data_IF_757828238829
#
_entry.id   IF_757828238829
#
_cell.length_a   1.000
_cell.length_b   1.000
_cell.length_c   1.000
_cell.angle_alpha   90.00
_cell.angle_beta   90.00
_cell.angle_gamma   90.00
#
_symmetry.space_group_name_H-M   'P 1'
#
loop_
_entity.id
_entity.type
_entity.pdbx_description
1 polymer ?
#
# COMPACT_ATOMS: atom_id res chain seq x y z
N UNK A 1 30.39 -19.33 -46.09
CA UNK A 1 28.70 -19.88 -45.73
C UNK A 1 28.66 -19.91 -43.86
N UNK A 2 27.77 -18.54 -44.02
CA UNK A 2 27.86 -19.13 -42.33
C UNK A 2 26.41 -19.72 -42.27
N UNK A 3 26.50 -20.61 -41.28
CA UNK A 3 25.22 -21.15 -40.94
C UNK A 3 24.52 -20.60 -39.42
N UNK A 4 23.56 -20.06 -39.71
CA UNK A 4 22.87 -19.16 -38.20
C UNK A 4 22.29 -20.16 -37.63
N UNK A 5 22.34 -20.49 -36.29
CA UNK A 5 21.46 -22.04 -35.92
C UNK A 5 20.18 -20.65 -35.42
N UNK A 6 18.97 -21.02 -35.64
CA UNK A 6 17.82 -20.06 -34.82
C UNK A 6 17.30 -21.21 -33.77
N UNK A 7 18.10 -21.14 -32.55
CA UNK A 7 16.98 -21.48 -31.46
C UNK A 7 15.60 -21.16 -31.05
N UNK A 8 15.04 -22.41 -31.62
CA UNK A 8 13.69 -22.60 -31.46
C UNK A 8 13.17 -22.78 -29.97
N UNK A 9 12.89 -21.48 -29.39
CA UNK A 9 12.21 -21.58 -27.94
C UNK A 9 10.62 -22.70 -28.23
N UNK A 10 10.92 -24.16 -28.18
CA UNK A 10 9.62 -24.70 -27.98
C UNK A 10 8.73 -24.37 -26.97
N UNK A 11 7.65 -23.94 -27.19
CA UNK A 11 7.24 -23.13 -26.21
C UNK A 11 6.33 -25.12 -24.83
N UNK A 12 6.54 -24.63 -23.73
CA UNK A 12 5.94 -25.34 -23.05
C UNK A 12 4.51 -25.52 -22.51
N UNK A 13 3.33 -25.81 -23.66
CA UNK A 13 2.04 -25.30 -23.34
C UNK A 13 2.28 -26.27 -21.85
N UNK A 14 1.85 -24.93 -20.71
CA UNK A 14 1.26 -25.49 -19.66
C UNK A 14 -0.45 -26.18 -20.12
N UNK A 15 -0.43 -27.24 -19.49
CA UNK A 15 -2.10 -27.61 -20.29
C UNK A 15 -2.55 -27.26 -18.82
N UNK A 16 -3.91 -27.08 -18.67
CA UNK A 16 -4.45 -26.62 -18.15
C UNK A 16 -5.26 -27.68 -17.28
N UNK A 17 -4.92 -27.97 -15.76
CA UNK A 17 -5.10 -28.96 -15.21
C UNK A 17 -6.90 -28.22 -14.82
N UNK A 18 -7.95 -28.91 -15.08
CA UNK A 18 -9.17 -28.80 -15.04
C UNK A 18 -9.37 -28.91 -13.64
N UNK A 19 -9.12 -28.28 -13.11
CA UNK A 19 -10.07 -27.35 -11.41
C UNK A 19 -10.47 -26.41 -11.57
N UNK A 20 -12.10 -27.13 -10.86
CA UNK A 20 -13.33 -26.11 -11.03
C UNK A 20 -12.91 -24.23 -11.27
N UNK A 21 -14.06 -23.60 -11.62
CA UNK A 21 -14.59 -22.13 -11.88
C UNK A 21 -14.74 -21.61 -10.15
N UNK A 22 -14.40 -22.14 -9.04
CA UNK A 22 -14.31 -21.79 -7.48
C UNK A 22 -13.04 -20.87 -7.04
N UNK A 23 -13.16 -19.65 -7.09
CA UNK A 23 -11.63 -19.37 -6.39
C UNK A 23 -11.07 -18.73 -7.16
N UNK A 24 -11.31 -17.94 -8.10
CA UNK A 24 -10.08 -16.52 -7.96
C UNK A 24 -9.40 -15.64 -6.88
N UNK A 25 -9.94 -15.44 -5.76
CA UNK A 25 -9.59 -15.02 -4.72
C UNK A 25 -10.18 -16.09 -3.49
N UNK A 26 -9.19 -16.99 -2.48
CA UNK A 26 -9.90 -17.46 -1.55
C UNK A 26 -9.73 -16.07 -0.61
N UNK A 27 -10.67 -16.52 0.20
CA UNK A 27 -11.24 -15.04 1.30
C UNK A 27 -10.01 -14.21 1.72
N UNK A 28 -10.68 -12.93 1.91
CA UNK A 28 -9.77 -11.88 2.42
C UNK A 28 -8.93 -12.73 3.69
N UNK A 29 -8.03 -12.47 3.87
CA UNK A 29 -6.86 -12.50 4.99
C UNK A 29 -6.25 -11.35 6.13
N UNK A 30 -6.92 -12.00 7.31
CA UNK A 30 -6.66 -10.50 8.49
C UNK A 30 -4.77 -10.66 8.39
N UNK A 31 -4.50 -9.26 8.19
CA UNK A 31 -3.66 -8.33 8.61
C UNK A 31 -3.40 -8.31 10.04
N UNK A 32 -2.67 -9.15 11.24
CA UNK A 32 -2.71 -8.60 12.71
C UNK A 32 -1.01 -7.89 12.58
N UNK A 33 -0.78 -6.36 12.63
CA UNK A 33 0.24 -6.30 13.46
C UNK A 33 -0.68 -4.80 14.12
N UNK A 34 -0.72 -4.62 15.68
CA UNK A 34 -0.86 -3.45 16.55
C UNK A 34 -0.31 -2.18 16.39
N UNK A 35 -1.08 -1.61 15.78
CA UNK A 35 -0.85 -0.14 15.86
C UNK A 35 0.28 0.66 17.08
N UNK A 36 1.38 1.04 16.58
CA UNK A 36 2.13 1.61 17.73
C UNK A 36 1.12 2.99 18.39
N UNK A 37 0.02 3.65 17.67
CA UNK A 37 -0.43 4.88 17.91
C UNK A 37 -1.51 4.51 18.60
N UNK A 38 -1.59 4.88 20.16
CA UNK A 38 -2.77 5.19 20.37
C UNK A 38 -3.61 6.34 20.97
N UNK A 39 -5.10 5.95 19.80
CA UNK A 39 -6.05 7.27 20.03
C UNK A 39 -7.13 6.68 21.19
N UNK A 40 -7.74 7.84 21.27
CA UNK A 40 -9.05 8.12 22.49
C UNK A 40 -10.14 8.50 21.09
N UNK A 41 -11.37 8.48 21.59
CA UNK A 41 -12.17 9.07 21.48
C UNK A 41 -12.14 10.84 22.36
N UNK A 42 -12.63 12.04 21.80
CA UNK A 42 -12.25 13.10 21.92
C UNK A 42 -13.59 13.12 22.91
N UNK A 43 -13.23 13.66 24.20
CA UNK A 43 -14.37 14.23 24.96
C UNK A 43 -14.34 15.93 25.21
N UNK A 44 -15.57 16.53 24.68
CA UNK A 44 -15.51 17.74 25.19
C UNK A 44 -14.82 18.66 26.17
N UNK A 45 -14.92 18.23 27.10
CA UNK A 45 -13.78 18.72 28.17
C UNK A 45 -12.64 18.85 28.03
N UNK A 46 -12.05 17.63 26.99
CA UNK A 46 -10.48 17.75 27.13
C UNK A 46 -10.06 18.27 26.14
N UNK A 47 -10.90 18.91 25.19
CA UNK A 47 -10.06 19.65 23.93
C UNK A 47 -9.99 21.59 24.27
N UNK A 48 -9.03 22.12 24.07
CA UNK A 48 -8.59 23.28 24.52
C UNK A 48 -9.58 24.48 23.82
N UNK A 49 -9.88 25.75 24.37
CA UNK A 49 -11.36 26.21 24.45
C UNK A 49 -10.69 27.06 22.50
N UNK A 50 -8.95 27.21 22.19
CA UNK A 50 -9.46 27.45 20.97
C UNK A 50 -9.27 26.36 19.76
N UNK A 51 -8.91 25.02 20.02
CA UNK A 51 -9.75 23.91 19.74
C UNK A 51 -11.22 23.73 19.42
N UNK A 52 -11.86 23.82 20.33
CA UNK A 52 -13.22 24.04 20.37
C UNK A 52 -14.17 24.90 19.03
N UNK A 53 -13.38 26.11 19.05
CA UNK A 53 -13.83 27.10 17.94
C UNK A 53 -13.33 27.35 16.60
N UNK A 54 -14.26 26.63 15.82
CA UNK A 54 -14.01 25.90 14.33
C UNK A 54 -13.19 27.69 13.29
N UNK A 55 -14.47 28.80 13.57
CA UNK A 55 -13.87 29.75 13.02
C UNK A 55 -12.36 30.38 13.12
N UNK A 56 -12.07 29.94 14.36
CA UNK A 56 -10.52 30.33 15.16
C UNK A 56 -9.34 29.23 14.34
N UNK A 57 -10.02 28.01 14.47
CA UNK A 57 -9.19 27.09 13.83
C UNK A 57 -8.56 26.98 12.25
N UNK A 58 -10.03 27.61 11.73
CA UNK A 58 -10.30 27.77 10.29
C UNK A 58 -9.12 29.42 9.77
N UNK A 59 -9.31 30.38 10.61
CA UNK A 59 -8.75 31.40 10.34
C UNK A 59 -6.82 31.03 10.71
N UNK A 60 -6.51 30.26 11.85
CA UNK A 60 -5.70 29.27 12.21
C UNK A 60 -4.61 28.59 11.12
N UNK A 61 -5.58 27.75 10.67
CA UNK A 61 -4.81 26.94 9.39
C UNK A 61 -4.83 27.86 7.88
N UNK A 62 -5.69 28.97 7.08
CA UNK A 62 -5.90 29.08 6.56
C UNK A 62 -5.27 30.81 6.41
N UNK A 63 -4.39 31.17 6.59
CA UNK A 63 -3.11 32.22 7.12
C UNK A 63 -2.15 32.19 5.36
N UNK A 64 -2.02 31.39 4.90
CA UNK A 64 -1.32 31.09 3.89
C UNK A 64 -1.73 32.06 2.39
N UNK A 65 -2.91 32.43 2.88
CA UNK A 65 -3.25 33.19 1.36
C UNK A 65 -3.69 32.60 0.33
N UNK A 66 -3.50 31.62 -0.11
CA UNK A 66 -3.92 30.54 -1.24
C UNK A 66 -4.50 29.51 -0.93
N UNK A 67 -5.46 29.14 0.06
CA UNK A 67 -5.99 27.93 0.31
C UNK A 67 -7.34 28.71 1.55
N UNK A 68 -8.13 28.32 1.09
CA UNK A 68 -9.33 28.71 2.18
C UNK A 68 -9.75 27.51 3.09
N UNK A 69 -9.63 27.15 4.20
CA UNK A 69 -9.90 26.32 5.41
C UNK A 69 -11.54 26.00 5.82
N UNK A 70 -12.59 24.90 5.86
CA UNK A 70 -13.63 25.02 6.63
C UNK A 70 -13.75 23.89 7.02
N UNK A 71 -14.76 23.90 8.25
CA UNK A 71 -15.64 22.71 8.47
C UNK A 71 -14.22 22.04 9.08
N UNK A 72 -13.64 22.84 10.28
CA UNK A 72 -12.43 22.14 11.09
C UNK A 72 -13.05 21.60 12.43
N UNK A 73 -12.91 20.41 12.97
CA UNK A 73 -13.14 19.89 13.82
C UNK A 73 -12.34 19.00 14.72
N UNK A 74 -12.00 19.02 15.45
CA UNK A 74 -10.85 17.75 16.32
C UNK A 74 -11.98 16.39 16.43
N UNK A 75 -10.94 15.51 15.91
CA UNK A 75 -11.81 14.06 15.25
C UNK A 75 -11.25 12.79 16.16
N UNK A 76 -9.82 12.81 17.11
CA UNK A 76 -9.15 11.95 17.84
C UNK A 76 -8.32 13.06 18.76
N UNK A 77 -8.54 11.91 19.57
CA UNK A 77 -6.90 12.58 21.05
C UNK A 77 -5.94 11.42 20.99
N UNK A 78 -4.51 12.23 20.75
CA UNK A 78 -3.63 10.91 20.32
C UNK A 78 -2.67 11.05 21.90
N UNK A 79 -2.15 9.91 22.24
CA UNK A 79 -1.23 9.49 23.51
C UNK A 79 -0.13 10.02 22.64
N UNK A 80 0.68 10.87 23.41
CA UNK A 80 2.38 11.33 23.12
C UNK A 80 3.03 10.68 23.78
N UNK A 81 4.18 10.69 23.25
CA UNK A 81 5.65 10.04 24.13
C UNK A 81 6.08 10.92 24.86
N UNK A 82 5.85 12.25 24.72
CA UNK A 82 6.24 13.23 25.95
C UNK A 82 5.29 13.35 26.78
N UNK A 83 6.13 13.30 27.92
CA UNK A 83 4.97 13.47 29.43
C UNK A 83 4.90 15.08 28.73
N UNK A 84 3.54 14.97 29.54
CA UNK A 84 2.69 16.11 29.76
C UNK A 84 2.12 16.59 28.04
N UNK A 85 2.78 16.75 27.02
CA UNK A 85 1.73 16.70 26.42
C UNK A 85 1.07 15.88 25.45
N UNK A 86 -0.68 16.81 25.21
CA UNK A 86 -1.67 16.30 24.45
C UNK A 86 -1.25 16.21 23.12
N UNK A 87 -1.80 15.64 22.19
CA UNK A 87 -2.12 15.26 20.70
C UNK A 87 -3.43 15.51 20.12
N UNK A 88 -3.93 16.17 19.50
CA UNK A 88 -5.16 16.55 18.90
C UNK A 88 -5.22 16.47 17.09
N UNK A 89 -5.90 15.45 16.59
CA UNK A 89 -6.04 15.67 15.21
C UNK A 89 -7.10 16.35 14.86
N UNK A 90 -6.81 17.14 13.73
CA UNK A 90 -8.64 18.09 13.70
C UNK A 90 -7.89 17.75 11.77
N UNK A 91 -9.61 17.84 11.63
CA UNK A 91 -10.22 17.85 10.20
C UNK A 91 -10.63 18.48 9.73
N UNK A 92 -9.89 18.91 8.82
CA UNK A 92 -10.76 20.22 7.80
C UNK A 92 -10.85 19.79 6.38
N UNK A 93 -11.54 20.67 5.75
CA UNK A 93 -11.98 21.01 4.23
C UNK A 93 -10.70 21.98 3.45
N UNK A 94 -10.10 21.68 2.94
CA UNK A 94 -8.66 22.56 2.25
C UNK A 94 -9.30 23.12 0.72
N UNK A 95 -9.55 24.28 0.23
CA UNK A 95 -10.01 24.54 -1.04
C UNK A 95 -8.84 25.86 -1.16
N UNK A 96 -8.38 25.05 -2.75
CA UNK A 96 -7.27 25.82 -3.25
C UNK A 96 -7.82 25.92 -4.88
N UNK A 97 -6.71 26.23 -5.33
CA UNK A 97 -6.34 26.48 -7.42
C UNK A 97 -6.70 25.02 -7.66
N UNK A 98 -5.92 23.73 -6.85
CA UNK A 98 -5.53 22.57 -7.60
C UNK A 98 -6.81 21.76 -6.71
N UNK A 99 -7.86 22.06 -5.62
CA UNK A 99 -9.28 21.25 -5.05
C UNK A 99 -10.05 22.36 -4.90
N UNK A 100 -10.58 22.75 -5.96
CA UNK A 100 -11.64 23.81 -5.97
C UNK A 100 -12.96 23.65 -5.29
N UNK A 101 -12.97 22.10 -5.06
CA UNK A 101 -14.19 20.80 -4.58
C UNK A 101 -13.90 20.83 -3.46
N UNK A 102 -13.06 21.29 -2.39
CA UNK A 102 -12.37 21.04 -1.13
C UNK A 102 -11.59 19.65 -1.13
N UNK A 103 -10.88 19.59 -0.29
CA UNK A 103 -10.27 18.02 -0.06
C UNK A 103 -9.87 18.49 1.61
N UNK A 104 -10.77 16.70 2.13
CA UNK A 104 -10.59 16.61 3.94
C UNK A 104 -8.96 16.49 3.81
N UNK A 105 -8.19 17.69 4.63
CA UNK A 105 -6.99 17.38 5.28
C UNK A 105 -7.07 16.86 6.85
N UNK A 106 -5.98 16.14 7.59
CA UNK A 106 -6.01 15.89 8.63
C UNK A 106 -4.51 16.75 9.56
N UNK A 107 -4.88 17.44 10.61
CA UNK A 107 -4.15 17.97 10.69
C UNK A 107 -3.55 17.32 12.67
N UNK A 108 -2.05 17.40 12.74
CA UNK A 108 -1.78 17.01 14.30
C UNK A 108 -1.15 18.20 14.79
N UNK A 109 -1.81 18.16 16.13
CA UNK A 109 -1.65 19.56 17.09
C UNK A 109 -1.23 18.91 17.89
N UNK A 110 -0.41 19.47 19.04
CA UNK A 110 0.08 19.56 20.23
C UNK A 110 -0.59 20.08 21.07
N UNK A 111 -0.21 20.68 22.94
CA UNK A 111 -1.17 21.31 23.55
C UNK A 111 0.46 20.56 24.60
N UNK A 112 0.48 21.70 25.67
CA UNK A 112 0.91 21.10 27.06
C UNK A 112 -0.45 20.74 27.78
N UNK A 113 -0.11 20.10 29.47
CA UNK A 113 -0.99 20.29 30.17
C UNK A 113 -1.80 21.38 30.71
N UNK A 114 -1.82 22.78 30.28
CA UNK A 114 -1.84 24.09 30.44
C UNK A 114 -2.96 24.43 29.52
N UNK A 115 -2.46 23.65 28.31
CA UNK A 115 -3.51 23.62 27.14
C UNK A 115 -4.03 25.68 26.89
N UNK A 116 -2.82 26.14 26.82
CA UNK A 116 -2.36 27.71 26.59
C UNK A 116 -1.62 27.51 25.37
N UNK A 117 -0.59 26.89 25.06
CA UNK A 117 0.34 27.25 24.23
C UNK A 117 -0.14 25.66 22.80
N UNK A 118 0.13 26.27 21.64
CA UNK A 118 -0.39 25.52 20.80
C UNK A 118 1.38 25.27 20.21
N UNK A 119 1.54 23.93 20.02
CA UNK A 119 2.59 23.73 18.94
C UNK A 119 2.35 22.46 17.68
N UNK A 120 3.02 23.68 16.53
CA UNK A 120 2.49 23.89 15.29
C UNK A 120 3.61 23.00 14.64
N UNK A 121 3.98 22.05 13.92
CA UNK A 121 5.21 21.15 13.01
C UNK A 121 5.20 19.68 13.28
N UNK A 122 6.35 19.19 12.96
CA UNK A 122 6.08 17.50 12.97
C UNK A 122 7.37 17.03 14.15
N UNK A 123 6.44 16.01 15.12
CA UNK A 123 7.02 15.59 16.27
C UNK A 123 8.10 14.26 15.69
N UNK A 124 8.93 14.76 15.58
CA UNK A 124 9.75 13.59 15.02
C UNK A 124 10.46 12.54 16.17
N UNK A 125 10.51 11.53 16.37
CA UNK A 125 11.15 10.66 16.65
C UNK A 125 12.63 10.19 16.82
N UNK A 126 13.79 11.22 16.91
CA UNK A 126 14.66 10.83 16.20
C UNK A 126 15.96 9.63 16.58
N UNK A 127 15.22 8.65 17.94
CA UNK A 127 15.89 7.58 18.02
C UNK A 127 15.32 6.16 16.96
N UNK A 128 14.16 6.60 16.80
CA UNK A 128 12.98 5.57 15.95
C UNK A 128 13.37 5.71 14.08
N UNK A 129 14.00 7.31 13.75
CA UNK A 129 13.68 7.88 12.46
C UNK A 129 12.53 7.62 12.34
N UNK A 130 11.95 8.40 12.96
CA UNK A 130 10.30 7.91 12.47
C UNK A 130 9.31 9.54 13.09
N UNK A 131 8.42 9.96 12.18
CA UNK A 131 7.47 11.14 11.99
C UNK A 131 6.23 10.52 12.39
N UNK A 132 6.26 11.19 13.75
CA UNK A 132 5.18 10.41 14.71
C UNK A 132 3.83 11.28 13.89
N UNK A 133 4.36 12.48 13.38
CA UNK A 133 3.07 13.61 13.17
C UNK A 133 2.10 12.36 11.38
N UNK A 134 3.01 11.94 11.03
CA UNK A 134 2.67 11.63 9.55
C UNK A 134 1.90 10.20 9.76
N UNK A 135 2.77 9.05 11.00
CA UNK A 135 1.92 8.13 11.38
C UNK A 135 0.51 8.41 11.75
N UNK A 136 0.73 9.32 12.90
CA UNK A 136 -0.51 9.67 13.68
C UNK A 136 -1.77 10.14 12.76
N UNK A 137 -1.69 11.04 11.67
CA UNK A 137 -2.61 11.27 10.38
C UNK A 137 -3.04 9.90 9.80
N UNK A 138 -2.08 9.39 8.93
CA UNK A 138 -2.48 7.99 8.45
C UNK A 138 -3.04 6.95 9.05
N UNK A 139 -3.08 6.65 10.80
CA UNK A 139 -3.64 6.07 11.19
C UNK A 139 -5.29 6.41 11.96
N UNK A 140 -5.29 8.03 12.26
CA UNK A 140 -6.32 8.06 12.63
C UNK A 140 -7.38 8.40 10.93
N UNK A 141 -7.01 8.56 9.87
CA UNK A 141 -7.65 8.44 8.38
C UNK A 141 -8.16 7.32 8.36
N UNK A 142 -7.19 6.12 8.57
CA UNK A 142 -7.80 5.12 9.14
C UNK A 142 -8.77 4.69 9.84
N UNK A 143 -8.81 5.29 10.81
CA UNK A 143 -10.26 4.88 11.69
C UNK A 143 -11.47 5.69 11.43
N UNK A 144 -11.41 7.04 10.34
CA UNK A 144 -12.45 7.76 10.37
C UNK A 144 -12.63 6.81 9.01
N UNK A 145 -12.28 5.99 7.95
CA UNK A 145 -12.76 5.66 6.98
C UNK A 145 -13.33 5.03 7.40
N UNK A 146 -14.50 4.73 6.87
CA UNK A 146 -15.57 3.58 6.50
C UNK A 146 -15.08 2.41 6.09
N UNK A 147 -14.13 2.56 5.59
CA UNK A 147 -13.45 1.25 4.85
C UNK A 147 -11.87 1.31 4.69
N UNK A 148 -11.27 0.90 5.72
CA UNK A 148 -9.46 0.65 5.70
C UNK A 148 -8.88 0.84 4.22
N UNK A 149 -9.73 0.42 3.26
CA UNK A 149 -8.90 0.27 1.62
C UNK A 149 -9.23 1.86 1.11
N UNK A 150 -10.08 2.45 1.52
CA UNK A 150 -10.39 3.55 1.12
C UNK A 150 -9.22 4.79 1.28
N UNK A 151 -8.52 4.65 2.80
CA UNK A 151 -7.57 5.32 3.88
C UNK A 151 -6.18 4.72 2.82
N UNK A 152 -5.71 3.88 1.96
CA UNK A 152 -4.63 3.45 1.71
C UNK A 152 -4.65 4.33 0.55
N UNK A 153 -3.01 4.54 0.27
CA UNK A 153 -2.72 5.36 -1.09
C UNK A 153 -1.76 4.62 -1.74
N UNK A 154 -1.87 3.50 -2.41
CA UNK A 154 -1.04 2.33 -3.13
C UNK A 154 -0.21 3.48 -4.00
N UNK A 155 -0.68 3.90 -4.85
CA UNK A 155 0.02 5.39 -5.89
C UNK A 155 1.66 5.60 -5.29
N UNK A 156 1.34 5.95 -3.80
CA UNK A 156 2.60 6.46 -2.89
C UNK A 156 3.97 5.29 -2.72
N UNK A 157 3.18 4.05 -2.49
CA UNK A 157 3.98 3.20 -2.04
C UNK A 157 4.65 2.33 -3.19
N UNK A 158 5.36 1.39 -2.53
CA UNK A 158 6.36 0.46 -4.01
C UNK A 158 5.90 -0.41 -4.53
N UNK A 159 5.84 -0.67 -5.60
CA UNK A 159 5.43 -1.98 -6.46
C UNK A 159 6.19 -2.13 -7.72
N UNK A 160 5.77 -3.57 -8.21
CA UNK A 160 6.65 -4.14 -9.48
C UNK A 160 5.51 -3.79 -10.52
N UNK A 161 5.94 -3.38 -11.40
CA UNK A 161 5.29 -3.10 -12.55
C UNK A 161 5.27 -4.28 -13.84
N UNK A 162 4.13 -4.95 -14.38
CA UNK A 162 3.94 -5.87 -14.91
C UNK A 162 3.12 -5.32 -16.57
N UNK A 163 4.30 -4.82 -17.43
CA UNK A 163 3.94 -4.00 -18.66
C UNK A 163 2.20 -4.64 -18.93
N UNK A 164 1.62 -3.85 -19.46
CA UNK A 164 0.52 -3.95 -20.50
C UNK A 164 0.71 -4.62 -21.93
N UNK A 165 -0.35 -4.28 -22.86
CA UNK A 165 -0.41 -4.52 -24.09
C UNK A 165 0.05 -2.72 -24.72
N UNK A 166 0.53 -3.20 -25.93
CA UNK A 166 1.44 -1.80 -26.39
C UNK A 166 0.19 -0.65 -26.57
N UNK A 167 -0.89 -0.96 -27.09
CA UNK A 167 -2.00 -0.13 -27.79
C UNK A 167 -2.71 0.59 -26.42
N UNK A 168 -2.94 -0.22 -24.77
CA UNK A 168 -3.72 0.03 -23.53
C UNK A 168 -2.93 1.27 -23.12
N UNK A 169 -3.26 2.27 -23.15
CA UNK A 169 -2.88 3.81 -22.69
C UNK A 169 -3.14 3.91 -21.13
N UNK A 170 -4.05 2.97 -20.78
CA UNK A 170 -4.91 3.13 -19.36
C UNK A 170 -4.02 2.97 -17.77
N UNK A 171 -4.12 3.77 -17.24
CA UNK A 171 -2.93 3.65 -15.73
C UNK A 171 -2.71 2.11 -15.23
N UNK A 172 -1.84 1.71 -14.64
CA UNK A 172 -1.51 0.74 -14.16
C UNK A 172 -2.51 -0.03 -12.75
N UNK A 173 -3.40 -0.86 -13.45
CA UNK A 173 -4.23 -1.31 -12.09
C UNK A 173 -3.81 -1.60 -11.19
N UNK A 174 -3.50 -1.36 -9.81
CA UNK A 174 -2.79 -1.18 -8.57
C UNK A 174 -3.38 -2.75 -7.83
N UNK A 175 -2.78 -3.30 -7.89
CA UNK A 175 -3.35 -4.74 -6.59
C UNK A 175 -2.30 -4.68 -5.26
N UNK A 176 -3.26 -4.94 -4.38
CA UNK A 176 -2.05 -4.90 -2.94
C UNK A 176 -2.27 -6.03 -2.43
N UNK A 177 -1.00 -6.90 -1.91
CA UNK A 177 -0.96 -8.72 -1.92
C UNK A 177 -0.27 -8.68 -0.85
N UNK A 178 -0.42 -9.76 0.31
CA UNK A 178 1.01 -10.37 1.08
C UNK A 178 0.90 -11.78 0.45
N UNK A 179 1.89 -12.15 0.02
CA UNK A 179 2.29 -13.31 0.06
C UNK A 179 2.59 -14.66 0.90
N UNK A 180 2.51 -13.83 2.69
CA UNK A 180 2.14 -14.78 3.73
C UNK A 180 1.68 -15.46 3.98
N UNK A 181 0.30 -15.45 3.13
CA UNK A 181 -1.12 -16.17 3.65
C UNK A 181 -1.13 -16.62 1.36
N UNK A 182 -1.91 -18.45 1.80
CA UNK A 182 -2.14 -18.64 0.68
C UNK A 182 -2.99 -18.21 -0.51
N UNK A 183 -3.57 -17.79 0.12
CA UNK A 183 -4.89 -16.97 -0.60
C UNK A 183 -4.33 -15.63 -1.20
N UNK A 184 -3.39 -14.62 -0.47
CA UNK A 184 -2.43 -13.80 -1.24
C UNK A 184 -1.71 -14.46 -2.50
N UNK A 185 -0.99 -16.01 -2.23
CA UNK A 185 -0.11 -16.47 -3.09
C UNK A 185 -1.21 -16.69 -4.53
N UNK A 186 -2.25 -17.92 -4.00
CA UNK A 186 -3.12 -18.34 -5.16
C UNK A 186 -3.70 -16.91 -5.67
N UNK A 187 -4.09 -15.90 -5.56
CA UNK A 187 -4.44 -14.57 -6.19
C UNK A 187 -3.37 -13.95 -7.10
N UNK A 188 -2.34 -13.83 -6.26
CA UNK A 188 -1.18 -13.01 -7.26
C UNK A 188 -0.83 -14.11 -8.26
N UNK A 189 -1.04 -15.49 -8.32
CA UNK A 189 -0.41 -16.02 -9.21
C UNK A 189 -1.52 -15.93 -10.14
N UNK A 190 -2.82 -16.29 -9.66
CA UNK A 190 -4.24 -15.92 -10.78
C UNK A 190 -4.27 -14.96 -11.64
N UNK A 191 -4.08 -13.63 -10.88
CA UNK A 191 -4.37 -12.56 -11.71
C UNK A 191 -2.83 -12.34 -12.66
N UNK A 192 -2.09 -13.13 -12.38
CA UNK A 192 -0.48 -12.87 -13.20
C UNK A 192 -0.92 -13.40 -14.57
N UNK A 193 -1.55 -14.66 -14.36
CA UNK A 193 -1.20 -15.61 -15.17
C UNK A 193 -2.48 -15.59 -16.32
N UNK A 194 -3.26 -15.21 -16.10
CA UNK A 194 -4.75 -14.16 -16.62
C UNK A 194 -4.27 -12.83 -17.38
N UNK A 195 -3.15 -12.08 -16.43
CA UNK A 195 -2.48 -11.29 -17.52
C UNK A 195 -2.08 -11.49 -18.69
N UNK A 196 -0.68 -12.30 -18.43
CA UNK A 196 0.08 -13.17 -19.56
C UNK A 196 -0.90 -14.08 -20.47
N UNK A 197 -2.10 -14.27 -19.97
CA UNK A 197 -2.58 -15.31 -21.19
C UNK A 197 -3.36 -14.08 -22.11
N UNK A 198 -3.74 -13.18 -21.81
CA UNK A 198 -4.74 -11.74 -21.99
C UNK A 198 -3.26 -11.66 -23.23
N UNK A 199 -2.59 -10.97 -22.70
CA UNK A 199 -1.21 -10.81 -23.92
C UNK A 199 -1.05 -11.41 -24.86
N UNK A 200 -0.56 -12.96 -24.48
CA UNK A 200 -0.42 -14.00 -25.44
C UNK A 200 -1.72 -14.24 -26.18
N UNK A 201 -2.87 -14.39 -25.78
CA UNK A 201 -4.13 -14.15 -26.59
C UNK A 201 -4.47 -12.51 -27.50
N UNK A 202 -3.76 -12.22 -27.75
CA UNK A 202 -3.69 -10.65 -28.74
C UNK A 202 -4.32 -9.47 -27.87
N UNK A 203 -4.99 -9.83 -26.66
CA UNK A 203 -6.28 -8.67 -25.90
C UNK A 203 -5.00 -7.50 -25.34
N UNK A 204 -5.19 -5.96 -25.19
CA UNK A 204 -4.39 -5.24 -24.47
C UNK A 204 -4.91 -5.10 -23.00
N UNK A 205 -4.31 -6.18 -22.13
CA UNK A 205 -4.42 -5.73 -20.67
C UNK A 205 -3.86 -4.44 -20.39
N UNK A 206 -4.40 -3.54 -19.67
CA UNK A 206 -4.03 -2.36 -18.99
C UNK A 206 -2.60 -3.10 -18.09
N UNK A 207 -1.67 -2.27 -17.59
CA UNK A 207 -0.86 -2.88 -16.86
C UNK A 207 -1.30 -2.92 -15.85
N UNK A 208 -0.51 -3.82 -14.76
CA UNK A 208 -0.34 -4.07 -13.49
C UNK A 208 0.86 -3.44 -12.79
N UNK A 209 0.01 -3.23 -11.59
CA UNK A 209 1.00 -3.21 -10.78
C UNK A 209 1.17 -3.70 -9.18
N UNK A 210 1.60 -4.45 -8.67
CA UNK A 210 2.06 -5.12 -7.47
C UNK A 210 2.29 -4.66 -6.81
N UNK A 211 1.52 -4.11 -5.58
CA UNK A 211 2.60 -3.41 -4.08
C UNK A 211 2.25 -4.66 -3.39
N UNK A 212 3.40 -5.13 -2.74
CA UNK A 212 3.71 -6.05 -1.97
C UNK A 212 3.18 -5.52 -0.75
N UNK A 213 3.01 -6.18 0.22
CA UNK A 213 2.82 -5.61 2.02
C UNK A 213 3.09 -7.30 2.58
N UNK A 214 2.92 -6.77 3.80
CA UNK A 214 3.66 -7.84 5.07
C UNK A 214 2.93 -8.08 6.39
N UNK A 215 2.02 -8.75 6.43
CA UNK A 215 1.90 -8.21 8.10
C UNK A 215 3.04 -9.14 8.78
N UNK A 216 3.83 -10.00 8.50
CA UNK A 216 4.92 -10.12 9.26
C UNK A 216 4.88 -11.56 10.24
N UNK A 217 3.48 -12.05 9.53
CA UNK A 217 3.40 -13.54 9.87
C UNK A 217 4.22 -14.82 9.46
N UNK A 218 4.63 -14.57 8.53
CA UNK A 218 5.51 -15.27 7.96
C UNK A 218 6.96 -14.92 7.12
N UNK A 219 7.78 -14.87 8.25
CA UNK A 219 9.27 -14.10 8.09
C UNK A 219 9.62 -14.38 6.69
N UNK A 220 9.29 -15.58 6.29
CA UNK A 220 10.30 -16.74 4.91
C UNK A 220 9.59 -15.98 3.28
N UNK A 221 8.36 -15.58 3.86
CA UNK A 221 7.13 -14.71 2.84
C UNK A 221 7.49 -13.40 2.72
N UNK A 222 7.77 -12.78 3.92
CA UNK A 222 8.10 -11.56 3.82
C UNK A 222 9.78 -11.20 3.30
N UNK A 223 10.98 -12.12 4.03
CA UNK A 223 12.24 -12.18 2.64
C UNK A 223 11.69 -12.55 1.61
N UNK A 224 11.06 -13.16 0.89
CA UNK A 224 10.95 -13.37 -0.38
C UNK A 224 10.49 -12.53 -1.37
N UNK A 225 9.22 -11.94 -0.60
CA UNK A 225 8.66 -10.61 -1.04
C UNK A 225 9.93 -9.06 -0.91
N UNK A 226 10.35 -9.01 0.00
CA UNK A 226 11.83 -8.05 -0.26
C UNK A 226 13.03 -8.98 -1.28
N UNK A 227 13.12 -9.44 -1.22
CA UNK A 227 13.83 -10.50 -1.70
C UNK A 227 13.41 -9.63 -3.69
N UNK A 228 12.15 -10.13 -3.59
CA UNK A 228 11.84 -10.09 -5.72
C UNK A 228 11.77 -8.15 -5.58
N UNK A 229 11.81 -7.68 -4.46
CA UNK A 229 11.44 -6.00 -4.55
C UNK A 229 13.09 -5.33 -4.52
N UNK A 230 14.12 -6.14 -4.01
CA UNK A 230 15.67 -5.87 -4.34
C UNK A 230 15.56 -6.27 -5.69
N UNK A 231 15.52 -7.68 -6.05
CA UNK A 231 15.70 -8.05 -7.38
C UNK A 231 15.60 -7.05 -8.78
N UNK A 232 14.02 -5.92 -8.26
CA UNK A 232 13.66 -5.34 -9.60
C UNK A 232 14.42 -4.56 -9.62
N UNK A 233 14.95 -3.67 -8.76
CA UNK A 233 15.80 -2.65 -8.44
C UNK A 233 17.25 -2.45 -9.09
N UNK A 234 18.00 -4.21 -9.07
CA UNK A 234 19.42 -4.18 -9.08
C UNK A 234 19.36 -4.74 -10.78
N UNK A 235 18.48 -5.87 -11.17
CA UNK A 235 18.45 -6.59 -12.47
C UNK A 235 17.06 -6.21 -12.93
N UNK A 236 15.89 -6.41 -12.53
CA UNK A 236 14.75 -6.27 -13.49
C UNK A 236 13.76 -7.01 -13.12
N UNK A 237 14.54 -8.11 -12.24
CA UNK A 237 14.19 -9.51 -12.31
C UNK A 237 13.08 -10.09 -11.47
N UNK A 238 12.57 -9.13 -10.61
CA UNK A 238 11.66 -8.84 -9.60
C UNK A 238 10.13 -9.55 -9.51
N UNK A 239 10.06 -9.29 -10.84
CA UNK A 239 8.65 -10.32 -10.97
C UNK A 239 8.58 -11.72 -11.28
N UNK A 240 9.64 -11.76 -11.94
CA UNK A 240 9.87 -13.66 -11.95
C UNK A 240 10.39 -14.13 -11.05
N UNK A 241 11.32 -13.84 -9.96
CA UNK A 241 11.61 -14.02 -8.51
C UNK A 241 10.62 -14.11 -7.60
N UNK A 242 9.18 -13.16 -7.61
CA UNK A 242 7.80 -13.13 -7.04
C UNK A 242 7.43 -14.70 -7.42
N UNK A 243 6.82 -14.48 -9.30
CA UNK A 243 6.40 -15.69 -9.30
C UNK A 243 7.02 -17.33 -9.22
N UNK A 244 8.04 -17.67 -9.22
CA UNK A 244 9.56 -18.37 -8.58
C UNK A 244 9.11 -18.60 -7.08
N UNK A 245 9.13 -17.50 -6.56
CA UNK A 245 8.17 -18.32 -5.21
C UNK A 245 6.52 -18.47 -4.42
N UNK A 246 5.80 -17.86 -5.42
CA UNK A 246 4.56 -18.01 -5.33
C UNK A 246 4.23 -19.37 -5.59
N UNK A 247 4.73 -19.90 -7.03
CA UNK A 247 4.77 -20.89 -7.22
C UNK A 247 5.38 -22.52 -6.22
N UNK A 248 6.51 -22.29 -5.76
CA UNK A 248 7.89 -23.16 -5.04
C UNK A 248 7.24 -23.21 -3.64
N UNK A 249 6.96 -21.75 -2.76
CA UNK A 249 7.40 -21.80 -1.72
C UNK A 249 8.38 -21.76 -0.77
N UNK A 250 8.57 -22.47 0.23
CA UNK A 250 9.65 -22.42 0.92
C UNK A 250 10.71 -23.39 0.01
N UNK A 251 9.91 -24.06 -0.79
CA UNK A 251 10.95 -25.11 -1.56
C UNK A 251 11.86 -24.08 -2.70
N UNK A 252 11.94 -22.91 -2.56
CA UNK A 252 12.49 -21.47 -3.26
C UNK A 252 14.07 -22.24 -3.26
N UNK A 253 14.39 -22.08 -4.13
CA UNK A 253 16.47 -22.42 -4.40
C UNK A 253 17.19 -21.55 -3.35
N UNK A 254 16.74 -20.39 -3.56
CA UNK A 254 17.56 -19.06 -3.70
C UNK A 254 16.91 -18.73 -1.82
N UNK A 255 15.98 -19.60 -1.68
CA UNK A 255 15.31 -18.97 -0.26
C UNK A 255 16.07 -19.83 0.58
N UNK A 256 17.47 -20.97 0.41
CA UNK A 256 17.60 -21.42 1.38
C UNK A 256 18.38 -20.66 2.04
N UNK A 257 18.81 -21.19 3.39
CA UNK A 257 19.62 -20.07 4.50
C UNK A 257 21.22 -20.33 3.94
N UNK A 258 21.39 -21.25 4.05
CA UNK A 258 23.01 -21.61 3.42
C UNK A 258 23.41 -20.81 2.02
N UNK A 259 22.90 -21.26 1.68
CA UNK A 259 22.52 -19.98 0.12
C UNK A 259 22.65 -18.58 0.50
N UNK A 260 21.52 -18.19 1.28
CA UNK A 260 21.24 -16.26 1.84
C UNK A 260 22.26 -16.21 2.50
N UNK A 261 23.02 -16.87 3.19
CA UNK A 261 24.65 -16.81 4.02
C UNK A 261 25.44 -16.29 3.39
N UNK A 262 25.70 -16.97 1.89
CA UNK A 262 26.84 -17.06 0.91
C UNK A 262 26.95 -16.38 -0.31
N UNK A 263 25.87 -15.73 -0.62
CA UNK A 263 25.60 -15.19 -1.80
C UNK A 263 25.33 -13.85 -1.58
N UNK A 264 26.09 -12.68 -2.25
CA UNK A 264 26.21 -11.74 -2.05
C UNK A 264 24.89 -10.84 -2.46
N UNK A 265 24.60 -11.29 -3.80
CA UNK A 265 23.48 -10.53 -4.33
C UNK A 265 21.78 -10.82 -3.78
N UNK A 266 22.00 -12.02 -3.09
CA UNK A 266 20.90 -12.32 -2.45
C UNK A 266 20.93 -11.25 -1.20
N UNK A 267 21.82 -10.90 -0.62
CA UNK A 267 22.06 -10.45 0.55
C UNK A 267 21.85 -8.82 0.28
N UNK A 268 22.22 -8.39 -1.08
CA UNK A 268 21.85 -7.26 -1.74
C UNK A 268 20.55 -7.07 -1.86
N UNK A 269 19.88 -7.88 -2.20
CA UNK A 269 18.53 -7.71 -2.92
C UNK A 269 17.24 -7.96 -1.81
N UNK A 270 18.19 -8.32 -0.44
CA UNK A 270 17.31 -8.49 0.83
C UNK A 270 17.42 -7.54 1.48
N UNK A 271 18.91 -6.49 1.93
CA UNK A 271 18.57 -5.60 2.28
C UNK A 271 18.19 -4.33 1.58
N UNK A 272 18.38 -3.87 0.33
CA UNK A 272 17.46 -2.91 -0.77
C UNK A 272 16.07 -3.48 -0.52
N UNK A 273 15.70 -4.55 -0.85
CA UNK A 273 13.82 -4.42 -0.80
C UNK A 273 13.05 -4.56 0.69
N UNK A 274 14.32 -5.24 1.70
CA UNK A 274 13.50 -4.92 3.32
C UNK A 274 12.77 -3.63 3.82
N UNK A 275 13.46 -2.43 3.02
CA UNK A 275 12.77 -1.42 3.79
C UNK A 275 11.83 -1.03 2.49
N UNK A 276 11.52 -1.54 1.05
CA UNK A 276 10.55 -1.56 0.58
C UNK A 276 9.44 -2.02 0.94
N UNK A 277 9.44 -2.74 1.67
CA UNK A 277 8.50 -4.06 1.88
C UNK A 277 7.80 -3.04 3.77
N UNK A 278 8.88 -2.83 4.49
CA UNK A 278 8.38 -2.18 5.53
C UNK A 278 7.96 -0.74 5.46
N UNK A 279 8.25 0.11 4.57
CA UNK A 279 7.57 1.72 4.25
C UNK A 279 6.32 0.70 3.52
N UNK A 280 5.93 0.22 3.09
CA UNK A 280 5.02 -0.46 2.56
C UNK A 280 3.95 -1.13 3.55
N UNK A 281 4.34 -1.87 4.25
CA UNK A 281 3.69 -2.68 5.11
C UNK A 281 2.90 -1.71 6.63
N UNK A 282 4.18 -0.49 6.86
CA UNK A 282 3.86 0.51 7.80
C UNK A 282 2.75 1.51 7.12
N UNK A 283 2.54 1.80 5.71
CA UNK A 283 1.78 2.70 4.93
C UNK A 283 -0.09 1.50 5.17
N UNK A 284 0.23 -0.17 5.55
CA UNK A 284 -1.12 -0.29 4.95
C UNK A 284 -1.43 -0.59 6.70
N UNK A 285 -0.37 -0.77 7.76
CA UNK A 285 -0.75 -1.04 8.91
C UNK A 285 -1.79 0.27 9.95
N UNK A 286 -1.22 1.53 9.46
CA UNK A 286 -1.72 2.67 9.51
C UNK A 286 -2.89 3.10 8.71
N UNK A 287 -3.00 2.56 7.70
CA UNK A 287 -4.13 2.58 7.00
C UNK A 287 -5.13 1.53 7.88
N UNK A 288 -5.02 0.87 8.43
CA UNK A 288 -5.80 -0.18 9.37
C UNK A 288 -6.32 -1.07 8.46
N UNK A 289 -5.48 -1.56 7.50
CA UNK A 289 -5.60 -2.84 6.87
C UNK A 289 -5.61 -3.81 7.48
N UNK A 290 -7.20 -4.73 7.54
CA UNK A 290 -7.42 -5.72 7.69
C UNK A 290 -7.38 -6.90 6.96
N UNK A 291 -7.57 -6.49 5.84
CA UNK A 291 -8.14 -7.48 4.87
C UNK A 291 -6.84 -7.17 3.49
N UNK A 292 -6.66 -8.57 2.78
CA UNK A 292 -6.28 -8.51 1.71
C UNK A 292 -6.62 -9.65 0.84
N UNK A 293 -6.14 -10.00 -0.68
CA UNK A 293 -5.79 -8.85 -0.92
C UNK A 293 -6.91 -7.22 -1.84
N UNK A 294 -6.50 -6.12 -2.45
CA UNK A 294 -7.38 -5.01 -2.08
C UNK A 294 -7.02 -4.76 -4.25
N UNK A 295 -7.48 -4.16 -4.68
CA UNK A 295 -7.34 -3.79 -6.43
C UNK A 295 -7.82 -1.78 -6.08
N UNK A 296 -6.82 -0.99 -6.27
CA UNK A 296 -7.26 0.11 -7.06
C UNK A 296 -7.24 0.61 -8.64
N UNK A 297 -8.13 1.20 -9.16
CA UNK A 297 -7.89 2.23 -9.94
C UNK A 297 -7.99 3.32 -10.01
N UNK A 298 -7.24 3.77 -11.14
CA UNK A 298 -7.31 5.34 -11.39
C UNK A 298 -5.25 5.75 -11.26
N UNK A 299 -5.27 7.18 -11.26
CA UNK A 299 -3.69 7.66 -11.25
C UNK A 299 -3.86 8.89 -9.98
N UNK A 300 -2.44 8.95 -9.44
CA UNK A 300 -2.18 9.91 -8.40
C UNK A 300 -3.50 10.43 -7.54
N UNK A 301 -3.99 11.14 -7.27
CA UNK A 301 -4.95 11.99 -6.51
C UNK A 301 -6.61 11.17 -7.34
N UNK A 302 -6.73 10.41 -8.19
CA UNK A 302 -7.97 9.92 -8.90
C UNK A 302 -8.02 8.11 -8.67
N UNK A 303 -7.06 7.48 -7.67
CA UNK A 303 -6.93 6.54 -7.38
C UNK A 303 -8.45 6.03 -6.37
N UNK A 304 -8.57 4.81 -6.60
CA UNK A 304 -10.23 4.62 -5.94
C UNK A 304 -9.92 2.65 -5.61
N UNK A 305 -10.46 2.63 -4.44
CA UNK A 305 -10.09 1.35 -4.16
C UNK A 305 -11.70 1.18 -4.95
N UNK A 306 -11.71 -0.29 -5.16
CA UNK A 306 -12.65 -1.31 -5.94
C UNK A 306 -12.78 -2.28 -5.65
N UNK A 307 -13.85 -3.08 -5.86
CA UNK A 307 -14.33 -4.28 -5.24
C UNK A 307 -13.57 -5.28 -6.00
N UNK A 308 -12.75 -6.07 -4.90
CA UNK A 308 -12.13 -7.27 -5.93
C UNK A 308 -12.95 -8.50 -6.55
N UNK A 309 -13.09 -8.53 -7.75
CA UNK A 309 -13.44 -8.78 -8.82
C UNK A 309 -13.84 -10.51 -8.35
N UNK A 310 -14.82 -11.24 -8.19
CA UNK A 310 -15.23 -12.93 -8.09
C UNK A 310 -14.91 -13.68 -9.07
N UNK A 311 -15.18 -13.78 -10.23
CA UNK A 311 -14.57 -14.08 -11.29
C UNK A 311 -13.53 -13.65 -12.61
N UNK A 312 -13.27 -14.78 -13.33
CA UNK A 312 -12.66 -14.41 -14.11
C UNK A 312 -13.11 -13.35 -15.63
N UNK A 313 -14.44 -13.68 -15.92
CA UNK A 313 -14.99 -12.56 -16.51
C UNK A 313 -14.65 -11.10 -16.25
N UNK A 314 -15.12 -11.02 -15.05
CA UNK A 314 -14.90 -9.81 -14.38
C UNK A 314 -13.58 -8.91 -14.27
N UNK A 315 -12.07 -9.74 -13.98
CA UNK A 315 -11.41 -9.53 -13.98
C UNK A 315 -10.46 -8.97 -15.68
N UNK A 316 -11.09 -9.89 -16.47
CA UNK A 316 -10.84 -9.60 -17.78
C UNK A 316 -11.00 -8.36 -18.20
N UNK A 317 -12.44 -8.04 -17.99
CA UNK A 317 -13.13 -6.82 -18.39
C UNK A 317 -12.58 -5.78 -17.81
N UNK A 318 -12.16 -5.61 -16.39
CA UNK A 318 -11.59 -5.11 -15.68
C UNK A 318 -9.91 -4.68 -16.60
N UNK A 319 -9.45 -5.36 -16.74
CA UNK A 319 -7.99 -5.36 -17.47
C UNK A 319 -8.23 -5.25 -18.76
N UNK A 320 -8.93 -5.32 -19.43
CA UNK A 320 -9.05 -5.28 -20.56
C UNK A 320 -10.69 -3.73 -21.08
N UNK A 321 -10.64 -3.34 -19.91
CA UNK A 321 -11.65 -2.05 -20.44
C UNK A 321 -10.45 -0.98 -21.49
N UNK A 322 -11.45 -0.28 -22.16
CA UNK A 322 -11.36 0.88 -22.98
C UNK A 322 -10.99 2.11 -22.00
#
# INVERSE_FOLDING_TARGET
>A
MAVAACLAITGTGSSFAAGGLSDFVVKPTKLSQGSPIKTSNVEDKDIPDWLRKSERLEAMLGDDGKSRVENAKVVSKVETPIPGLDGFVVQADIFNAKSPEGRKELFVFYTDKTKRYLFVGMLIDMEKERDLNMMTERYVRGQLADNPAKALRPQDMHGLVIPGGKTNKMAPLQFVVDLGHENGKSSFLNVVRLHQSLLDGGKNPRPLRIVLVSGGKDEMSTGAMAMAMGYQKISGDGLPKLIEYAEQGRSTPWMNPARLKNDANLKQAMGIGIFQIEDNSSQAMLARLDTLPLIYDGTGDKTKYIMLPTGKADWTQLLTKP
#
